data_IF_533714296707
#
_entry.id   IF_533714296707
#
_cell.length_a   1.000
_cell.length_b   1.000
_cell.length_c   1.000
_cell.angle_alpha   90.00
_cell.angle_beta   90.00
_cell.angle_gamma   90.00
#
_symmetry.space_group_name_H-M   'P 1'
#
loop_
_entity.id
_entity.type
_entity.pdbx_description
1 polymer ?
#
# COMPACT_ATOMS: atom_id res chain seq x y z
N UNK A 1 17.86 -17.95 -5.94
CA UNK A 1 16.65 -18.22 -6.05
C UNK A 1 15.84 -18.78 -5.31
N UNK A 2 16.54 -19.10 -3.64
CA UNK A 2 15.16 -18.81 -2.58
C UNK A 2 14.87 -17.62 -2.07
N UNK A 3 15.77 -16.85 -1.73
CA UNK A 3 14.99 -15.48 -1.53
C UNK A 3 14.01 -14.74 -2.51
N UNK A 4 14.27 -14.69 -3.96
CA UNK A 4 13.42 -14.37 -5.09
C UNK A 4 11.92 -15.14 -4.52
N UNK A 5 12.35 -16.58 -4.34
CA UNK A 5 10.90 -17.49 -4.49
C UNK A 5 9.94 -16.83 -3.40
N UNK A 6 10.88 -17.31 -2.08
CA UNK A 6 10.02 -16.59 -0.78
C UNK A 6 9.77 -14.82 -1.06
N UNK A 7 9.87 -14.62 -1.64
CA UNK A 7 9.45 -12.72 -1.88
C UNK A 7 8.71 -12.73 -2.91
N UNK A 8 8.36 -13.57 -3.99
CA UNK A 8 7.28 -14.13 -4.64
C UNK A 8 6.13 -14.40 -3.68
N UNK A 9 6.16 -15.48 -3.12
CA UNK A 9 5.43 -16.12 -2.21
C UNK A 9 4.59 -14.84 -1.01
N UNK A 10 5.54 -14.12 -0.38
CA UNK A 10 5.20 -13.22 0.27
C UNK A 10 4.43 -11.74 -0.33
N UNK A 11 4.47 -11.27 -1.65
CA UNK A 11 4.06 -10.12 -2.14
C UNK A 11 2.68 -11.14 -2.62
N UNK A 12 2.73 -12.26 -2.98
CA UNK A 12 0.86 -12.84 -3.54
C UNK A 12 0.35 -12.99 -2.32
N UNK A 13 0.58 -13.32 -1.31
CA UNK A 13 0.19 -13.02 0.24
C UNK A 13 -0.65 -11.80 0.71
N UNK A 14 0.26 -10.51 -0.04
CA UNK A 14 -0.81 -9.56 -0.36
C UNK A 14 -2.06 -9.15 -0.99
N UNK A 15 -2.50 -8.34 0.55
CA UNK A 15 -4.26 -7.78 0.19
C UNK A 15 -4.40 -6.43 0.32
N UNK A 16 -5.74 -6.23 0.29
CA UNK A 16 -5.95 -4.87 0.37
C UNK A 16 -6.12 -4.47 1.92
N UNK A 17 -6.50 -5.43 3.37
CA UNK A 17 -6.39 -5.37 4.04
C UNK A 17 -5.22 -5.51 4.84
N UNK A 18 -4.32 -6.07 4.06
CA UNK A 18 -2.47 -5.22 5.10
C UNK A 18 -2.21 -4.28 5.17
N UNK A 19 -2.23 -3.90 5.95
CA UNK A 19 -1.17 -2.60 6.47
C UNK A 19 -0.11 -2.32 5.67
N UNK A 20 -0.06 -0.96 5.81
CA UNK A 20 1.00 0.20 5.00
C UNK A 20 2.62 -0.78 5.12
N UNK A 21 3.10 -1.06 6.21
CA UNK A 21 3.56 -1.57 7.04
C UNK A 21 4.26 -2.27 6.65
N UNK A 22 3.00 -3.35 6.31
CA UNK A 22 3.47 -5.12 4.82
C UNK A 22 4.03 -4.54 4.28
N UNK A 23 3.62 -4.09 2.98
CA UNK A 23 3.99 -3.49 1.96
C UNK A 23 5.02 -3.19 1.72
N UNK A 24 5.69 -1.71 2.68
CA UNK A 24 6.62 -1.25 2.87
C UNK A 24 7.96 -2.30 2.73
N UNK A 25 7.36 -2.97 3.71
CA UNK A 25 8.41 -4.21 4.29
C UNK A 25 8.87 -5.55 2.86
N UNK A 26 7.93 -5.46 2.11
CA UNK A 26 7.98 -6.58 0.87
C UNK A 26 8.95 -5.68 0.22
N UNK A 27 8.76 -3.96 -0.08
CA UNK A 27 9.48 -3.15 -0.98
C UNK A 27 10.22 -3.47 -0.41
N UNK A 28 10.90 -2.90 0.32
CA UNK A 28 12.71 -2.89 1.21
C UNK A 28 13.00 -3.70 0.38
N UNK A 29 12.67 -4.98 0.95
CA UNK A 29 13.53 -6.43 1.12
C UNK A 29 13.39 -6.76 -0.77
N UNK A 30 12.47 -6.13 -1.57
CA UNK A 30 12.64 -6.21 -3.46
C UNK A 30 14.00 -4.67 -3.42
N UNK A 31 14.22 -3.86 -3.20
CA UNK A 31 14.74 -3.25 -3.40
C UNK A 31 16.48 -3.58 -2.58
N UNK A 32 16.44 -4.32 -1.78
CA UNK A 32 17.78 -5.05 -1.06
C UNK A 32 18.42 -5.60 -1.92
N UNK A 33 17.51 -6.59 -2.71
CA UNK A 33 17.54 -8.26 -3.74
C UNK A 33 18.45 -7.35 -5.14
N UNK A 34 17.44 -6.18 -5.64
CA UNK A 34 17.75 -5.69 -6.50
C UNK A 34 19.23 -5.04 -6.81
N UNK A 35 19.98 -4.81 -5.51
CA UNK A 35 21.45 -4.14 -5.12
C UNK A 35 21.82 -5.85 -5.20
N UNK A 36 21.56 -6.75 -4.30
CA UNK A 36 22.52 -7.89 -4.60
C UNK A 36 22.79 -8.29 -5.64
N UNK A 37 21.13 -8.67 -6.61
CA UNK A 37 21.77 -8.77 -7.99
C UNK A 37 22.30 -8.09 -8.78
N UNK A 38 22.43 -6.91 -8.90
CA UNK A 38 23.42 -5.31 -9.47
C UNK A 38 24.93 -6.24 -9.34
N UNK A 39 25.43 -6.99 -8.22
CA UNK A 39 26.44 -7.03 -8.33
C UNK A 39 26.50 -8.83 -8.18
N UNK A 40 25.94 -9.81 -8.65
CA UNK A 40 25.85 -11.20 -8.60
C UNK A 40 26.32 -11.36 -10.50
N UNK A 41 27.43 -12.50 -10.21
CA UNK A 41 27.81 -12.83 -11.68
C UNK A 41 26.96 -13.61 -12.79
N UNK A 42 26.19 -14.10 -11.54
CA UNK A 42 24.92 -15.16 -12.45
C UNK A 42 23.36 -14.34 -12.51
N UNK A 43 23.33 -13.07 -12.29
CA UNK A 43 22.30 -12.15 -12.12
C UNK A 43 21.22 -12.30 -13.30
N UNK A 44 21.46 -12.36 -14.75
CA UNK A 44 20.75 -13.00 -15.86
C UNK A 44 19.91 -14.15 -15.60
N UNK A 45 20.57 -14.89 -14.79
CA UNK A 45 19.23 -16.40 -14.24
C UNK A 45 18.22 -15.95 -13.59
N UNK A 46 17.94 -14.61 -13.09
CA UNK A 46 17.10 -13.75 -11.84
C UNK A 46 16.43 -12.75 -12.54
N UNK A 47 16.99 -12.37 -13.97
CA UNK A 47 16.05 -11.36 -14.35
C UNK A 47 14.33 -11.03 -14.89
N UNK A 48 14.22 -12.20 -15.42
CA UNK A 48 12.92 -12.44 -15.59
C UNK A 48 12.10 -12.70 -14.56
N UNK A 49 12.48 -13.19 -13.32
CA UNK A 49 11.66 -13.77 -11.90
C UNK A 49 11.75 -12.27 -11.28
N UNK A 50 12.83 -11.80 -11.23
CA UNK A 50 12.80 -10.55 -10.72
C UNK A 50 11.63 -9.48 -10.73
N UNK A 51 12.19 -9.42 -12.89
CA UNK A 51 10.89 -8.54 -13.35
C UNK A 51 9.05 -8.94 -13.12
N UNK A 52 9.02 -10.38 -13.06
CA UNK A 52 7.59 -10.70 -12.18
C UNK A 52 7.69 -10.87 -10.83
N UNK A 53 8.33 -10.67 -10.14
CA UNK A 53 8.71 -10.01 -8.58
C UNK A 53 8.07 -8.53 -8.45
N UNK A 54 8.61 -7.46 -9.54
CA UNK A 54 8.33 -6.17 -9.80
C UNK A 54 6.91 -5.97 -9.45
N UNK A 55 6.15 -6.76 -11.13
CA UNK A 55 5.30 -6.10 -11.49
C UNK A 55 4.22 -7.24 -10.63
N UNK A 56 4.59 -8.16 -10.28
CA UNK A 56 3.61 -8.72 -8.63
C UNK A 56 3.07 -7.48 -7.73
N UNK A 57 4.26 -7.28 -7.54
CA UNK A 57 4.15 -5.83 -6.56
C UNK A 57 3.49 -4.97 -6.17
N UNK A 58 4.05 -4.39 -7.97
CA UNK A 58 3.26 -3.47 -8.52
C UNK A 58 1.87 -3.27 -8.66
N UNK A 59 0.96 -4.37 -8.88
CA UNK A 59 0.04 -4.84 -9.02
C UNK A 59 -0.81 -4.77 -7.63
N UNK A 60 -0.13 -5.53 -7.08
CA UNK A 60 -0.67 -5.41 -5.54
C UNK A 60 -0.92 -3.94 -4.70
N UNK A 61 0.43 -3.27 -5.13
CA UNK A 61 -0.15 -1.67 -4.54
C UNK A 61 -0.83 -1.16 -5.15
N UNK A 62 -1.21 -0.99 -6.48
CA UNK A 62 -2.31 -0.73 -7.21
C UNK A 62 -3.78 -0.54 -6.65
N UNK A 63 -4.01 -2.20 -6.45
CA UNK A 63 -5.32 -2.75 -5.68
C UNK A 63 -5.32 -1.94 -4.54
N UNK A 64 -4.30 -1.82 -3.50
CA UNK A 64 -4.42 -1.55 -2.37
C UNK A 64 -5.14 -0.12 -2.15
N UNK A 65 -3.82 1.02 -3.07
CA UNK A 65 -3.88 2.24 -3.50
C UNK A 65 -5.55 2.43 -3.63
N UNK A 66 -6.31 1.48 -4.63
CA UNK A 66 -7.56 2.19 -4.93
C UNK A 66 -8.43 1.54 -3.98
N UNK A 67 -8.27 0.24 -2.60
CA UNK A 67 -8.81 0.38 -2.05
C UNK A 67 -9.27 1.29 -0.77
N UNK A 68 -7.76 1.79 -0.62
CA UNK A 68 -8.03 3.48 0.11
C UNK A 68 -8.27 4.15 -0.09
N UNK A 69 -8.27 4.85 -1.35
CA UNK A 69 -8.66 5.83 -2.28
C UNK A 69 -10.44 5.96 -2.43
N UNK A 70 -11.23 4.43 -2.47
CA UNK A 70 -12.77 3.90 -2.03
C UNK A 70 -13.03 4.01 -0.80
N UNK A 71 -12.16 3.40 -0.49
CA UNK A 71 -12.45 3.49 1.61
C UNK A 71 -12.62 5.26 2.17
N UNK A 72 -11.72 5.85 1.72
CA UNK A 72 -11.56 7.38 1.80
C UNK A 72 -12.65 7.98 1.55
N UNK A 73 -13.57 7.99 -0.21
CA UNK A 73 -14.57 8.70 -0.99
C UNK A 73 -15.75 8.14 -0.05
N UNK A 74 -15.95 6.84 0.67
CA UNK A 74 -17.28 6.29 1.82
C UNK A 74 -17.32 6.76 2.44
N UNK A 75 -16.01 7.10 3.34
CA UNK A 75 -15.81 8.07 5.14
C UNK A 75 -16.02 9.28 4.77
N UNK A 76 -15.52 10.20 3.74
CA UNK A 76 -16.13 11.36 3.33
C UNK A 76 -17.39 11.76 3.05
N UNK A 77 -17.69 10.80 2.55
CA UNK A 77 -19.74 10.61 2.17
C UNK A 77 -20.52 10.54 3.26
N UNK A 78 -19.26 10.10 4.35
CA UNK A 78 -20.07 9.40 5.44
C UNK A 78 -21.17 10.67 6.31
N UNK A 79 -21.94 10.70 5.99
CA UNK A 79 -23.43 11.74 6.66
C UNK A 79 -24.04 11.31 7.42
N UNK A 80 -23.87 11.52 9.20
CA UNK A 80 -24.85 11.12 9.72
C UNK A 80 -26.00 11.49 9.88
N UNK A 81 -27.10 11.39 9.14
CA UNK A 81 -28.20 11.65 10.17
C UNK A 81 -28.47 12.10 11.26
N UNK A 82 -29.10 12.51 11.61
CA UNK A 82 -28.74 13.30 13.32
C UNK A 82 -29.45 12.32 14.46
N UNK A 83 -30.00 10.68 14.24
CA UNK A 83 -30.23 10.34 14.85
C UNK A 83 -29.77 9.10 15.25
N UNK A 84 -28.54 8.64 14.86
CA UNK A 84 -28.07 7.51 14.94
C UNK A 84 -27.11 7.40 15.84
N UNK A 85 -26.74 6.64 17.07
CA UNK A 85 -25.64 6.52 18.01
C UNK A 85 -23.97 7.01 17.83
N UNK A 86 -23.36 7.94 18.38
CA UNK A 86 -22.30 8.19 18.18
C UNK A 86 -21.56 6.89 18.03
N UNK A 87 -21.68 6.05 19.00
CA UNK A 87 -20.39 4.56 19.10
C UNK A 87 -20.86 3.61 18.13
N UNK A 88 -22.07 3.49 17.51
CA UNK A 88 -22.37 2.70 15.96
C UNK A 88 -21.92 2.99 15.13
N UNK A 89 -22.05 4.45 15.06
CA UNK A 89 -21.25 5.37 13.71
C UNK A 89 -19.85 5.33 13.79
N UNK A 90 -19.17 5.33 14.90
CA UNK A 90 -17.45 5.22 15.09
C UNK A 90 -17.42 3.16 14.80
N UNK A 91 -18.29 2.66 15.36
CA UNK A 91 -17.86 1.29 14.92
C UNK A 91 -18.09 1.21 13.01
N UNK A 92 -19.60 1.88 12.36
CA UNK A 92 -19.25 1.88 11.14
C UNK A 92 -17.99 2.36 10.75
N UNK A 93 -17.57 3.36 10.96
CA UNK A 93 -16.07 4.20 10.48
C UNK A 93 -15.02 3.13 10.23
N UNK A 94 -15.07 2.61 11.90
CA UNK A 94 -13.83 1.98 12.11
C UNK A 94 -14.37 0.21 11.04
N UNK A 95 -15.09 0.17 10.39
CA UNK A 95 -15.51 -1.57 9.75
C UNK A 95 -15.21 -0.89 8.71
N UNK A 96 -15.48 0.66 7.62
CA UNK A 96 -14.68 1.08 6.69
C UNK A 96 -13.51 0.99 6.00
N UNK A 97 -12.95 1.50 7.57
CA UNK A 97 -11.47 2.10 7.37
C UNK A 97 -10.55 0.02 7.02
N UNK A 98 -11.47 -0.82 7.90
CA UNK A 98 -10.53 -1.58 8.32
C UNK A 98 -10.27 -2.43 7.25
N UNK A 99 -11.37 -2.35 6.52
CA UNK A 99 -11.49 -3.32 5.25
C UNK A 99 -10.21 -2.64 4.30
N UNK A 100 -9.78 -1.50 4.20
CA UNK A 100 -8.56 -1.21 3.66
C UNK A 100 -7.29 -1.22 4.65
N UNK A 101 -7.18 -2.19 5.57
CA UNK A 101 -6.07 -2.43 6.62
C UNK A 101 -5.48 -0.84 7.61
N UNK A 102 -6.60 -0.01 7.87
CA UNK A 102 -6.79 1.21 7.96
C UNK A 102 -7.01 0.86 9.62
N UNK A 103 -6.38 0.74 10.90
CA UNK A 103 -6.92 0.83 12.21
C UNK A 103 -7.06 2.34 12.72
N UNK A 104 -8.50 2.78 12.96
CA UNK A 104 -9.31 4.08 13.24
C UNK A 104 -8.87 4.60 14.88
N UNK A 105 -8.37 2.71 15.72
CA UNK A 105 -8.95 3.07 17.42
C UNK A 105 -8.41 4.18 17.62
N UNK A 106 -7.19 4.61 17.77
CA UNK A 106 -6.60 6.10 18.02
C UNK A 106 -7.15 7.46 17.87
N UNK A 107 -7.96 7.04 16.74
CA UNK A 107 -8.78 8.59 16.54
C UNK A 107 -10.11 8.74 16.82
N UNK A 108 -11.10 6.99 16.07
CA UNK A 108 -12.18 6.88 17.55
C UNK A 108 -12.40 7.66 19.17
N UNK A 109 -11.35 7.07 19.55
CA UNK A 109 -11.12 7.16 21.07
C UNK A 109 -11.11 8.96 21.55
N UNK A 110 -10.86 9.67 20.84
CA UNK A 110 -10.76 11.05 20.78
C UNK A 110 -12.11 11.92 20.53
N UNK A 111 -12.77 11.22 19.12
CA UNK A 111 -13.74 12.01 18.26
C UNK A 111 -14.93 12.60 19.50
N UNK A 112 -15.28 13.99 19.01
CA UNK A 112 -15.96 14.22 19.78
C UNK A 112 -17.71 14.61 18.69
N UNK A 113 -17.38 14.27 18.15
CA UNK A 113 -18.45 14.29 16.76
C UNK A 113 -18.32 13.81 15.80
N UNK A 114 -18.93 12.60 14.94
CA UNK A 114 -19.00 12.29 13.69
C UNK A 114 -17.74 12.88 12.87
N UNK A 115 -18.45 13.99 12.28
CA UNK A 115 -18.10 15.07 11.34
C UNK A 115 -16.46 15.24 11.66
N UNK A 116 -15.87 15.01 12.81
CA UNK A 116 -14.27 15.36 13.30
C UNK A 116 -14.13 14.25 13.07
N UNK A 117 -14.53 12.97 13.49
CA UNK A 117 -14.27 11.82 13.00
C UNK A 117 -13.94 11.38 11.69
N UNK A 118 -14.72 11.49 10.75
CA UNK A 118 -14.66 11.31 9.11
C UNK A 118 -13.27 12.40 8.98
N UNK A 119 -13.36 13.02 9.37
CA UNK A 119 -11.87 14.18 8.44
C UNK A 119 -10.55 13.99 9.19
N UNK A 120 -10.72 13.17 10.52
CA UNK A 120 -9.75 12.86 11.01
C UNK A 120 -9.32 11.02 10.26
N UNK A 121 -10.36 10.80 10.27
CA UNK A 121 -9.93 9.32 9.42
C UNK A 121 -9.53 9.24 8.02
N UNK A 122 -10.11 10.28 6.94
CA UNK A 122 -9.74 10.65 6.04
C UNK A 122 -8.23 11.05 6.08
N UNK A 123 -7.81 12.33 6.86
CA UNK A 123 -6.51 12.62 6.75
C UNK A 123 -5.69 11.70 7.07
N UNK A 124 -5.82 10.62 7.59
CA UNK A 124 -4.89 9.71 8.21
C UNK A 124 -5.21 8.64 6.86
N UNK A 125 -6.03 8.15 6.15
CA UNK A 125 -6.03 7.49 5.04
C UNK A 125 -5.38 8.41 3.79
N UNK A 126 -5.30 9.54 3.65
CA UNK A 126 -4.53 10.64 2.81
C UNK A 126 -2.69 10.21 3.43
N UNK A 127 -2.60 10.10 4.57
CA UNK A 127 -0.73 10.22 4.96
C UNK A 127 -1.26 8.95 4.21
N UNK A 128 -1.67 7.67 4.51
CA UNK A 128 -0.91 6.77 4.19
C UNK A 128 -1.14 6.38 2.49
N UNK A 129 -1.75 6.96 1.73
CA UNK A 129 -2.11 7.12 0.69
C UNK A 129 -0.45 7.34 0.11
N UNK A 130 -0.09 8.92 0.70
CA UNK A 130 1.13 9.66 -0.14
C UNK A 130 2.28 8.84 0.51
N UNK A 131 2.01 8.29 1.76
CA UNK A 131 3.37 7.59 1.80
C UNK A 131 3.68 6.16 1.06
N UNK A 132 2.73 5.56 0.80
CA UNK A 132 2.76 4.88 -0.22
C UNK A 132 3.02 4.83 -1.56
N UNK A 133 2.60 5.53 -2.46
CA UNK A 133 2.83 6.74 -3.55
C UNK A 133 4.18 7.51 -3.10
N UNK A 134 4.53 8.00 -2.81
CA UNK A 134 6.25 8.73 -2.47
C UNK A 134 7.00 7.68 -2.89
N UNK A 135 6.91 6.48 -2.06
CA UNK A 135 8.01 5.36 -2.34
C UNK A 135 7.86 4.71 -3.22
N UNK A 136 6.67 4.62 -4.48
CA UNK A 136 6.73 4.48 -5.58
C UNK A 136 7.63 5.45 -6.48
N UNK A 137 7.16 6.33 -6.38
CA UNK A 137 8.07 7.38 -7.64
C UNK A 137 9.81 7.15 -6.79
N UNK A 138 10.18 6.99 -5.87
CA UNK A 138 11.60 6.75 -5.73
C UNK A 138 12.18 5.60 -6.15
N UNK A 139 11.29 4.26 -6.00
CA UNK A 139 12.12 3.25 -6.97
C UNK A 139 11.63 2.73 -8.19
N UNK A 140 11.05 3.38 -9.07
CA UNK A 140 11.05 3.47 -10.47
C UNK A 140 12.09 3.84 -11.33
N UNK A 141 12.39 5.02 -10.60
CA UNK A 141 13.91 5.79 -11.38
C UNK A 141 15.03 4.77 -11.42
N UNK A 142 15.02 3.55 -11.61
CA UNK A 142 16.04 3.00 -11.91
C UNK A 142 15.93 1.76 -12.50
N UNK A 143 15.51 1.04 -13.41
CA UNK A 143 15.90 -0.24 -14.40
C UNK A 143 16.81 -0.15 -14.62
N UNK A 144 18.57 -0.45 -14.16
CA UNK A 144 19.50 -0.49 -14.81
C UNK A 144 19.84 -2.31 -13.80
N UNK A 145 19.26 -2.98 -14.42
CA UNK A 145 20.44 -4.73 -14.98
C UNK A 145 21.20 -4.17 -15.94
N UNK A 146 22.02 -4.22 -16.01
CA UNK A 146 23.73 -3.64 -16.80
C UNK A 146 23.17 -3.63 -18.07
N UNK A 147 22.99 -2.54 -18.61
CA UNK A 147 22.63 -2.67 -20.55
C UNK A 147 20.84 -2.51 -21.04
N UNK A 148 20.27 -2.18 -20.21
CA UNK A 148 18.53 -2.37 -20.16
C UNK A 148 18.36 -1.16 -18.85
N UNK A 149 18.02 -0.13 -19.90
CA UNK A 149 16.97 0.88 -19.53
C UNK A 149 15.56 0.57 -19.82
N UNK A 150 14.75 0.17 -18.67
CA UNK A 150 13.67 0.09 -19.05
C UNK A 150 12.79 0.90 -17.91
N UNK A 151 12.10 1.96 -19.00
CA UNK A 151 11.67 3.50 -18.62
C UNK A 151 9.78 2.60 -18.74
N UNK A 152 9.60 2.22 -17.05
CA UNK A 152 7.87 2.32 -16.98
C UNK A 152 7.63 3.32 -16.87
N UNK A 153 6.74 3.88 -18.15
CA UNK A 153 5.89 5.12 -17.71
C UNK A 153 5.20 5.25 -16.44
N UNK A 154 4.76 6.68 -16.14
CA UNK A 154 4.25 6.81 -14.78
C UNK A 154 2.69 6.55 -15.30
N UNK A 155 1.69 5.67 -14.96
CA UNK A 155 0.34 5.65 -15.29
C UNK A 155 -0.43 6.81 -14.54
N UNK A 156 -0.63 8.03 -15.67
CA UNK A 156 -1.30 8.92 -14.73
C UNK A 156 -2.79 8.75 -14.79
#
# INVERSE_FOLDING_TARGET
KKRINWLIMSVSGLNDEADEVVFKNCREKISLLKEDLKYASNAKEFEEKFLNLQKLFQEKLTSKLNALKAVRVDIQRFNANNNDDLEKNKLRIRSIALSAGVNTNPIALHAINIKELSEDVVAHIDSIIKYLEEDEIKNNKYLVLKDKIFITTPLI
#
